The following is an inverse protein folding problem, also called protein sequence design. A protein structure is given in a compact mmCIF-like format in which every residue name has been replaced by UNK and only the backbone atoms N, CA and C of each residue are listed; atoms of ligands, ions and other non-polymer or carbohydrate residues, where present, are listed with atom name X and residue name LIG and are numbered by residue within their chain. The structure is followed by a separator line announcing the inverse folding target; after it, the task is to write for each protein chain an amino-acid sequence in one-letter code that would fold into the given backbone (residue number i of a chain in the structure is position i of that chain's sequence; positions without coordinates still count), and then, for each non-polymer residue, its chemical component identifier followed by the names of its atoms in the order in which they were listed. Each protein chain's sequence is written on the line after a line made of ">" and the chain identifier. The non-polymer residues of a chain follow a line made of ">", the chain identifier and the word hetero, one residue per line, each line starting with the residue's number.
data_IF_817808418803
#
_entry.id   IF_817808418803
#
_cell.length_a   1.000
_cell.length_b   1.000
_cell.length_c   1.000
_cell.angle_alpha   90.00
_cell.angle_beta   90.00
_cell.angle_gamma   90.00
#
_symmetry.space_group_name_H-M   'P 1'
#
loop_
_entity.id
_entity.type
_entity.pdbx_description
1 polymer ?
#
# COMPACT_ATOMS: atom_id res chain seq x y z
N UNK A 1 61.44 -21.79 9.65
CA UNK A 1 60.29 -20.92 9.92
C UNK A 1 59.03 -20.87 9.30
N UNK A 2 57.92 -21.34 9.93
CA UNK A 2 56.64 -21.91 9.11
C UNK A 2 55.93 -20.64 8.48
N UNK A 3 55.70 -20.44 6.98
CA UNK A 3 54.57 -19.46 6.20
C UNK A 3 53.47 -20.26 6.83
N UNK A 4 52.87 -19.58 7.87
CA UNK A 4 50.92 -19.78 7.79
C UNK A 4 50.37 -19.26 6.95
N UNK A 5 50.22 -20.01 5.75
CA UNK A 5 48.83 -19.63 4.83
C UNK A 5 47.54 -18.89 5.48
N UNK A 6 47.43 -17.86 4.82
CA UNK A 6 45.47 -17.44 4.98
C UNK A 6 44.99 -18.23 4.77
N UNK A 7 43.63 -18.74 5.29
CA UNK A 7 42.94 -19.31 4.99
C UNK A 7 42.07 -18.47 3.83
N UNK A 8 42.10 -19.36 2.75
CA UNK A 8 40.91 -18.35 1.92
C UNK A 8 39.48 -19.08 2.18
N UNK A 9 38.65 -17.53 2.61
CA UNK A 9 37.20 -17.38 3.07
C UNK A 9 35.75 -18.03 1.73
N UNK A 10 36.45 -19.04 1.43
CA UNK A 10 35.70 -19.46 0.37
C UNK A 10 33.89 -19.95 1.29
N UNK A 11 33.50 -18.78 1.37
CA UNK A 11 32.04 -19.31 1.27
C UNK A 11 30.88 -18.38 1.20
N UNK A 12 30.45 -19.10 -0.30
CA UNK A 12 29.46 -18.24 -1.16
C UNK A 12 28.19 -18.16 -0.18
N UNK A 13 28.06 -17.02 0.14
CA UNK A 13 26.84 -16.89 1.44
C UNK A 13 24.91 -16.91 0.45
N UNK A 14 24.95 -18.58 0.52
CA UNK A 14 23.77 -19.14 0.07
C UNK A 14 22.30 -18.08 -0.15
N UNK A 15 22.25 -17.82 -1.42
CA UNK A 15 21.44 -16.28 -1.55
C UNK A 15 19.92 -16.68 -1.34
N UNK A 16 19.77 -16.00 -0.65
CA UNK A 16 18.04 -16.40 0.56
C UNK A 16 17.31 -16.10 -1.03
N UNK A 17 16.20 -17.25 -1.15
CA UNK A 17 14.97 -16.95 -1.99
C UNK A 17 14.44 -15.31 -1.67
N UNK A 18 13.53 -14.75 -3.12
CA UNK A 18 13.04 -13.86 -2.97
C UNK A 18 11.62 -14.31 -2.10
N UNK A 19 11.67 -13.49 -0.85
CA UNK A 19 10.57 -13.36 0.06
C UNK A 19 8.77 -13.67 -0.45
N UNK A 20 8.56 -12.89 -2.19
CA UNK A 20 7.44 -12.79 -2.59
C UNK A 20 7.46 -13.82 -3.61
N UNK A 21 8.42 -14.84 -3.61
CA UNK A 21 8.61 -16.48 -4.52
C UNK A 21 8.12 -17.53 -3.49
N UNK A 22 8.64 -17.28 -2.40
CA UNK A 22 8.33 -18.15 -0.81
C UNK A 22 7.01 -17.24 -0.74
N UNK A 23 6.16 -16.60 -0.74
CA UNK A 23 4.97 -16.45 -0.58
C UNK A 23 4.24 -16.86 -1.62
N UNK A 24 4.25 -16.61 -2.55
CA UNK A 24 3.94 -17.44 -3.80
C UNK A 24 3.20 -19.01 -3.99
N UNK A 25 4.56 -19.55 -3.60
CA UNK A 25 4.61 -21.19 -3.40
C UNK A 25 3.78 -21.49 -2.35
N UNK A 26 3.94 -20.84 -1.06
CA UNK A 26 2.74 -21.22 -0.39
C UNK A 26 1.46 -20.79 -0.29
N UNK A 27 0.97 -20.40 -1.29
CA UNK A 27 -0.09 -19.80 -1.44
C UNK A 27 -0.61 -18.70 -0.28
N UNK A 28 0.11 -17.96 0.00
CA UNK A 28 -0.57 -17.01 1.40
C UNK A 28 -1.60 -16.57 0.77
N UNK A 29 -2.41 -15.99 1.27
CA UNK A 29 -3.53 -15.31 0.99
C UNK A 29 -3.26 -13.94 1.31
N UNK A 30 -3.05 -12.76 0.68
CA UNK A 30 -2.40 -11.69 1.49
C UNK A 30 -3.61 -10.75 1.62
N UNK A 31 -4.89 -11.08 2.08
CA UNK A 31 -5.82 -10.47 2.49
C UNK A 31 -5.86 -10.17 4.14
N UNK A 32 -5.90 -8.85 4.14
CA UNK A 32 -5.98 -8.36 5.90
C UNK A 32 -4.40 -7.70 5.96
N UNK A 33 -3.85 -7.70 5.01
CA UNK A 33 -2.23 -6.66 4.90
C UNK A 33 -2.08 -5.68 4.28
N UNK A 34 -3.53 -4.94 4.38
CA UNK A 34 -3.18 -3.36 3.47
C UNK A 34 -2.90 -2.71 4.67
N UNK A 35 -2.46 -1.36 5.02
CA UNK A 35 -2.13 -1.10 5.88
C UNK A 35 -3.67 0.48 6.12
N UNK A 36 -3.96 0.28 7.58
CA UNK A 36 -4.95 0.69 7.67
C UNK A 36 -4.81 2.68 8.16
N UNK A 37 -5.36 3.51 6.49
CA UNK A 37 -4.89 4.73 6.30
C UNK A 37 -6.25 5.26 5.99
N UNK A 38 -6.01 7.09 7.40
CA UNK A 38 -7.32 7.73 7.45
C UNK A 38 -6.65 8.39 6.03
N UNK A 39 -5.76 9.07 6.01
CA UNK A 39 -5.47 9.90 4.55
C UNK A 39 -3.94 9.13 3.72
N UNK A 40 -4.35 9.45 3.00
CA UNK A 40 -2.80 9.04 1.71
C UNK A 40 -2.37 10.31 1.46
N UNK A 41 -0.89 10.71 1.19
CA UNK A 41 0.16 11.95 0.57
C UNK A 41 0.69 10.92 -0.78
N UNK A 42 0.74 11.43 -1.85
CA UNK A 42 1.40 11.14 -2.70
C UNK A 42 2.31 12.37 -2.91
N UNK A 43 4.05 12.32 -2.52
CA UNK A 43 4.75 13.48 -3.12
C UNK A 43 5.58 12.67 -4.17
N UNK A 44 5.22 13.71 -5.07
CA UNK A 44 6.57 13.30 -6.64
C UNK A 44 7.86 14.22 -6.20
N UNK A 45 8.58 12.78 -6.25
CA UNK A 45 9.99 13.47 -5.77
C UNK A 45 10.78 12.08 -6.86
N UNK A 46 11.95 12.86 -7.45
CA UNK A 46 12.66 11.71 -8.03
C UNK A 46 13.17 10.65 -7.14
N UNK A 47 13.34 9.63 -8.15
CA UNK A 47 13.74 8.29 -7.80
C UNK A 47 15.29 8.44 -6.72
N UNK A 48 16.06 9.25 -7.28
CA UNK A 48 17.17 9.29 -6.41
C UNK A 48 17.33 9.81 -4.90
N UNK A 49 16.00 10.62 -4.25
CA UNK A 49 15.74 11.18 -3.14
C UNK A 49 14.77 10.06 -2.47
N UNK A 50 14.23 8.62 -3.07
CA UNK A 50 13.62 7.79 -1.87
C UNK A 50 14.43 7.49 -1.16
N UNK A 51 15.57 7.64 -1.49
CA UNK A 51 16.65 6.88 -0.39
C UNK A 51 16.75 8.23 0.75
N UNK A 52 17.41 9.45 0.09
CA UNK A 52 17.20 9.95 1.27
C UNK A 52 15.83 10.64 2.33
N UNK A 53 15.12 10.17 1.79
CA UNK A 53 13.46 10.56 2.82
C UNK A 53 13.53 9.31 4.03
N UNK A 54 14.49 8.01 3.88
CA UNK A 54 14.35 6.80 4.60
C UNK A 54 15.80 6.83 5.41
N UNK A 55 16.58 7.55 5.19
CA UNK A 55 17.85 7.67 5.95
C UNK A 55 17.61 8.83 7.18
N UNK A 56 17.25 8.07 7.71
CA UNK A 56 16.76 8.83 9.06
C UNK A 56 17.66 9.62 10.05
N UNK A 57 19.08 9.28 9.69
CA UNK A 57 20.63 9.64 10.01
C UNK A 57 20.69 11.28 9.47
N UNK A 58 20.06 11.21 8.36
CA UNK A 58 20.86 12.56 7.54
C UNK A 58 19.44 13.57 7.64
N UNK A 59 18.58 13.25 8.80
CA UNK A 59 16.95 14.13 8.73
C UNK A 59 17.42 15.44 9.30
N UNK A 60 16.58 16.44 9.31
CA UNK A 60 17.03 17.77 9.32
C UNK A 60 15.79 17.80 10.80
N UNK A 61 16.48 18.97 11.94
CA UNK A 61 15.52 19.08 12.59
C UNK A 61 14.08 19.06 12.37
N UNK A 62 13.66 19.81 11.40
CA UNK A 62 12.72 19.58 10.67
C UNK A 62 11.86 19.01 10.82
N UNK A 63 12.76 18.11 10.07
CA UNK A 63 12.06 16.61 9.07
C UNK A 63 11.96 15.86 10.52
N UNK A 64 12.65 15.54 11.00
CA UNK A 64 12.73 14.88 12.38
C UNK A 64 11.46 15.32 13.10
N UNK A 65 11.46 16.62 13.31
CA UNK A 65 9.92 16.89 13.96
C UNK A 65 8.28 16.80 13.46
N UNK A 66 8.33 16.46 12.05
CA UNK A 66 7.57 16.68 11.37
C UNK A 66 7.09 14.95 11.45
N UNK A 67 8.02 14.08 11.41
CA UNK A 67 7.24 12.43 11.93
C UNK A 67 7.28 12.21 13.46
N UNK A 68 7.94 13.24 14.79
CA UNK A 68 7.79 13.01 15.76
C UNK A 68 6.04 13.30 16.14
N UNK A 69 5.58 14.37 15.25
CA UNK A 69 3.88 15.14 15.83
C UNK A 69 3.27 13.88 14.74
N UNK A 70 3.58 13.52 13.59
CA UNK A 70 2.63 12.56 13.08
C UNK A 70 2.81 11.16 13.69
N UNK A 71 3.76 10.78 14.83
CA UNK A 71 3.72 9.26 15.20
C UNK A 71 2.55 10.10 16.43
N UNK A 72 2.76 10.94 17.13
CA UNK A 72 1.57 11.54 18.22
C UNK A 72 0.19 11.29 17.67
N UNK A 73 -0.18 12.02 16.35
CA UNK A 73 -1.39 12.19 15.78
C UNK A 73 -1.97 10.19 15.14
N UNK A 74 -0.87 9.61 14.89
CA UNK A 74 -0.92 7.82 14.71
C UNK A 74 -1.75 7.38 16.44
N UNK A 75 -0.68 7.67 16.96
CA UNK A 75 -0.97 6.74 18.53
C UNK A 75 -2.32 7.65 19.11
N UNK A 76 -2.89 9.10 18.85
CA UNK A 76 -4.24 9.53 19.18
C UNK A 76 -5.24 8.98 18.56
N UNK A 77 -4.99 8.86 17.49
CA UNK A 77 -6.18 8.67 16.02
C UNK A 77 -6.64 7.11 15.61
N UNK A 78 -5.61 6.25 16.23
CA UNK A 78 -5.27 4.66 16.18
C UNK A 78 -5.63 4.15 14.55
N UNK A 79 -5.47 5.59 13.38
CA UNK A 79 -5.40 5.08 12.25
C UNK A 79 -4.04 5.84 11.73
N UNK A 80 -3.42 5.26 10.70
CA UNK A 80 -2.31 5.76 10.45
C UNK A 80 -2.47 6.94 9.00
N UNK A 81 -1.32 7.00 8.12
CA UNK A 81 -1.70 7.69 7.32
C UNK A 81 -0.64 6.84 5.92
N UNK A 82 -1.14 7.03 4.62
CA UNK A 82 -0.37 6.37 3.54
C UNK A 82 0.86 7.62 3.06
N UNK A 83 2.25 7.25 2.99
CA UNK A 83 3.06 8.09 2.18
C UNK A 83 4.01 7.16 1.08
N UNK A 84 3.17 7.81 0.00
CA UNK A 84 3.77 7.24 -1.01
C UNK A 84 4.83 7.93 -2.09
N UNK A 85 5.84 8.11 -2.31
CA UNK A 85 6.81 8.72 -3.42
C UNK A 85 6.90 8.23 -4.61
N UNK A 86 5.77 8.95 -5.56
CA UNK A 86 6.30 8.75 -6.79
C UNK A 86 6.99 9.44 -7.58
N UNK A 87 7.74 8.87 -8.84
CA UNK A 87 8.50 9.45 -9.57
C UNK A 87 7.85 10.42 -10.37
N UNK A 88 8.63 11.48 -10.66
CA UNK A 88 7.71 12.21 -11.30
C UNK A 88 7.33 12.23 -12.86
N UNK A 89 6.82 12.72 -13.84
CA UNK A 89 7.05 12.57 -15.39
C UNK A 89 8.09 13.45 -16.01
N UNK A 90 8.00 14.69 -15.38
CA UNK A 90 9.67 15.28 -15.73
C UNK A 90 10.47 15.14 -14.31
N UNK A 91 11.63 14.50 -14.63
CA UNK A 91 12.82 14.79 -13.62
C UNK A 91 12.85 16.33 -13.26
N UNK A 92 13.71 16.56 -11.98
CA UNK A 92 14.33 18.04 -11.14
C UNK A 92 12.40 19.05 -11.34
N UNK A 93 11.57 18.12 -11.10
CA UNK A 93 10.35 19.25 -11.40
C UNK A 93 10.32 19.71 -9.98
N UNK A 94 9.58 20.89 -9.29
CA UNK A 94 9.17 21.64 -8.15
C UNK A 94 8.30 19.94 -7.72
N UNK A 95 8.28 20.62 -6.17
CA UNK A 95 7.40 19.57 -5.64
C UNK A 95 6.25 19.34 -5.60
N UNK A 96 5.45 18.35 -5.93
CA UNK A 96 3.93 18.26 -6.26
C UNK A 96 3.30 17.48 -5.26
N UNK A 97 2.21 17.28 -4.84
CA UNK A 97 1.31 16.43 -3.74
C UNK A 97 0.38 16.21 -4.55
N UNK A 98 -0.11 15.15 -3.66
CA UNK A 98 -1.25 14.96 -4.17
C UNK A 98 -2.10 13.85 -2.76
N UNK A 99 -3.22 14.71 -2.02
CA UNK A 99 -3.69 14.56 -1.18
C UNK A 99 -4.83 13.48 -1.46
N UNK A 100 -5.21 12.55 -0.38
CA UNK A 100 -6.47 12.02 -0.42
C UNK A 100 -6.69 11.84 0.81
N UNK A 101 -8.16 12.46 1.10
CA UNK A 101 -8.82 12.26 2.73
C UNK A 101 -9.91 11.25 2.22
N UNK A 102 -10.39 10.45 3.62
CA UNK A 102 -11.72 9.28 3.39
C UNK A 102 -12.71 10.29 2.49
N UNK A 103 -13.16 9.68 1.83
CA UNK A 103 -14.94 9.64 1.19
C UNK A 103 -15.47 8.83 1.02
N UNK A 104 -16.64 8.94 0.28
CA UNK A 104 -17.53 7.69 -0.33
C UNK A 104 -16.72 6.80 -1.08
N UNK A 105 -16.46 5.72 -1.41
CA UNK A 105 -15.67 4.67 -2.37
C UNK A 105 -14.54 4.33 -2.47
N UNK A 106 -14.19 5.09 -0.97
CA UNK A 106 -12.26 5.56 -0.99
C UNK A 106 -11.84 6.36 -0.45
N UNK A 107 -11.75 7.38 -1.08
CA UNK A 107 -10.60 8.89 -0.47
C UNK A 107 -11.14 9.83 -1.83
N UNK A 108 -11.18 10.83 -1.75
CA UNK A 108 -11.06 12.37 -2.25
C UNK A 108 -9.78 12.33 -2.53
N UNK A 109 -9.54 12.73 -4.08
CA UNK A 109 -8.18 13.40 -4.45
C UNK A 109 -8.23 14.75 -4.53
N UNK A 110 -7.36 15.82 -4.02
CA UNK A 110 -6.59 16.96 -4.36
C UNK A 110 -5.14 16.88 -4.98
N UNK A 111 -5.16 17.30 -6.02
CA UNK A 111 -3.33 17.97 -6.59
C UNK A 111 -2.96 19.34 -6.22
N UNK A 112 -2.07 19.26 -5.95
CA UNK A 112 -0.93 20.64 -5.51
C UNK A 112 0.09 20.62 -5.74
N UNK A 113 0.68 22.02 -6.49
CA UNK A 113 1.88 22.52 -7.26
C UNK A 113 2.93 23.24 -6.24
N UNK A 114 4.00 22.97 -6.16
CA UNK A 114 4.45 24.07 -5.39
C UNK A 114 5.78 24.78 -6.11
N UNK A 115 6.37 26.02 -5.65
CA UNK A 115 7.59 26.42 -6.38
C UNK A 115 8.65 25.56 -5.33
N UNK A 116 8.49 25.31 -4.52
CA UNK A 116 9.41 24.37 -3.81
C UNK A 116 10.53 23.27 -4.45
N UNK A 117 11.99 23.23 -4.28
CA UNK A 117 12.62 22.55 -4.47
C UNK A 117 11.98 21.43 -3.94
N UNK A 118 12.20 19.58 -4.56
CA UNK A 118 12.18 18.73 -4.29
C UNK A 118 12.76 18.41 -2.39
N UNK A 119 13.95 18.85 -1.91
CA UNK A 119 14.55 18.81 -1.37
C UNK A 119 13.45 18.91 0.23
N UNK A 120 12.60 20.38 -0.04
CA UNK A 120 11.73 20.84 1.14
C UNK A 120 10.27 19.89 1.12
N UNK A 121 10.98 18.11 0.47
CA UNK A 121 9.56 17.69 0.89
C UNK A 121 8.70 17.45 1.91
N UNK A 122 9.44 17.84 3.26
CA UNK A 122 8.86 17.83 4.45
C UNK A 122 7.55 18.95 4.45
N UNK A 123 7.86 19.81 3.84
CA UNK A 123 6.32 20.93 3.59
C UNK A 123 5.59 20.45 2.89
N UNK A 124 5.42 19.32 2.13
CA UNK A 124 4.64 18.76 1.63
C UNK A 124 3.83 17.38 2.63
N UNK A 125 4.20 17.21 3.69
CA UNK A 125 3.37 15.98 4.46
C UNK A 125 2.90 17.38 5.56
N UNK A 126 3.93 18.36 6.01
CA UNK A 126 3.34 18.98 7.12
C UNK A 126 1.90 19.91 6.03
N UNK A 127 2.03 20.64 5.01
CA UNK A 127 0.62 20.99 4.43
C UNK A 127 0.09 20.02 4.23
N UNK A 128 0.33 18.58 4.21
CA UNK A 128 -0.81 17.71 3.99
C UNK A 128 -1.70 17.08 5.15
N UNK A 129 -0.76 16.59 5.88
CA UNK A 129 -1.29 15.72 7.01
C UNK A 129 -1.01 16.18 8.61
N UNK A 130 -0.67 17.74 8.60
CA UNK A 130 -0.51 18.08 9.93
C UNK A 130 -1.19 19.76 9.59
N UNK A 131 -1.16 20.57 8.77
CA UNK A 131 -1.61 21.82 8.95
C UNK A 131 -1.98 22.48 7.36
N UNK A 132 -3.31 21.56 6.62
CA UNK A 132 -3.90 21.92 5.50
C UNK A 132 -3.62 23.46 5.20
N UNK A 133 -3.87 24.19 6.22
CA UNK A 133 -3.91 25.74 5.85
C UNK A 133 -3.32 26.04 4.99
N UNK A 134 -1.65 25.23 5.22
CA UNK A 134 -0.58 25.88 4.14
C UNK A 134 -0.16 25.82 2.65
N UNK A 135 -1.67 23.97 2.23
CA UNK A 135 -2.17 23.99 1.15
C UNK A 135 -2.76 25.30 0.32
N UNK A 136 -3.37 26.32 1.12
CA UNK A 136 -3.48 27.91 0.43
C UNK A 136 -2.21 28.71 -0.07
N UNK A 137 -1.00 28.30 0.19
CA UNK A 137 0.29 28.79 -0.41
C UNK A 137 0.54 27.62 -1.67
N UNK A 138 0.09 26.41 -1.83
CA UNK A 138 0.15 25.85 -3.33
C UNK A 138 -0.73 26.14 -4.13
N UNK A 139 -0.38 25.89 -5.13
CA UNK A 139 -1.38 25.84 -6.92
C UNK A 139 -2.03 24.61 -6.82
N UNK A 140 -3.41 25.04 -6.54
CA UNK A 140 -4.20 23.78 -6.90
C UNK A 140 -4.29 23.20 -8.43
N UNK A 141 -4.35 21.95 -8.69
CA UNK A 141 -3.65 20.89 -9.97
C UNK A 141 -5.41 20.79 -10.70
N UNK A 142 -5.47 20.24 -11.45
CA UNK A 142 -6.98 19.76 -12.35
C UNK A 142 -6.91 18.16 -11.70
N UNK A 143 -7.68 17.35 -11.84
CA UNK A 143 -7.41 16.13 -11.22
C UNK A 143 -8.39 15.49 -12.12
N UNK A 144 -7.58 14.45 -12.80
CA UNK A 144 -7.43 14.16 -14.08
C UNK A 144 -8.18 12.56 -13.68
N UNK A 145 -9.48 12.04 -14.41
CA UNK A 145 -10.48 11.12 -14.23
C UNK A 145 -10.04 9.57 -13.94
N UNK A 146 -10.59 9.18 -12.92
CA UNK A 146 -9.87 7.50 -12.98
C UNK A 146 -8.69 7.10 -11.75
N UNK A 147 -8.72 5.99 -11.84
CA UNK A 147 -7.51 5.65 -10.68
C UNK A 147 -5.66 5.98 -10.94
N UNK A 148 -4.91 6.11 -10.45
CA UNK A 148 -3.57 5.73 -10.58
C UNK A 148 -3.15 4.80 -9.73
N UNK A 149 -2.23 3.83 -10.15
CA UNK A 149 -1.52 3.01 -10.00
C UNK A 149 -0.29 2.84 -9.57
N UNK A 150 0.00 2.73 -8.19
CA UNK A 150 1.55 3.44 -7.33
C UNK A 150 1.86 2.07 -7.49
N UNK A 151 2.97 1.26 -8.17
CA UNK A 151 3.52 0.11 -8.42
C UNK A 151 4.79 0.58 -7.50
N UNK A 152 5.42 -0.51 -6.67
CA UNK A 152 6.38 -0.75 -5.61
C UNK A 152 7.37 -0.90 -6.23
N UNK A 153 8.15 0.11 -6.71
CA UNK A 153 9.82 -0.76 -7.55
C UNK A 153 10.97 -0.55 -7.46
N UNK A 154 10.92 0.01 -6.14
CA UNK A 154 12.64 0.02 -5.16
C UNK A 154 13.09 -1.14 -4.48
N UNK A 155 14.29 -1.37 -5.44
CA UNK A 155 14.69 -2.80 -5.17
C UNK A 155 15.64 -2.59 -4.76
N UNK A 156 16.14 -1.55 -3.42
CA UNK A 156 17.24 -1.57 -2.46
C UNK A 156 16.60 -1.91 -1.53
N UNK A 157 15.61 -1.94 -1.21
CA UNK A 157 14.96 -2.60 0.17
C UNK A 157 14.61 -4.04 -0.16
N UNK A 158 14.02 -4.49 -1.20
CA UNK A 158 14.13 -6.22 -1.13
C UNK A 158 14.39 -6.22 -2.91
N UNK A 159 14.87 -6.83 -3.02
CA UNK A 159 15.14 -7.36 -4.86
C UNK A 159 13.69 -7.65 -5.36
N UNK A 160 12.83 -8.19 -4.59
CA UNK A 160 11.59 -8.41 -4.86
C UNK A 160 10.79 -7.55 -5.89
N UNK A 161 10.91 -6.39 -4.94
CA UNK A 161 10.04 -5.09 -5.53
C UNK A 161 10.54 -4.57 -6.95
N UNK A 162 12.01 -4.87 -6.73
CA UNK A 162 12.91 -3.96 -8.16
C UNK A 162 12.47 -5.34 -9.20
N UNK A 163 12.66 -6.41 -9.23
CA UNK A 163 12.62 -7.53 -10.00
C UNK A 163 10.89 -7.59 -10.60
N UNK A 164 9.76 -7.48 -9.63
CA UNK A 164 8.24 -7.97 -10.31
C UNK A 164 7.90 -6.55 -10.63
N UNK A 165 8.27 -5.60 -9.81
CA UNK A 165 7.36 -4.30 -10.09
C UNK A 165 7.54 -3.78 -11.31
N UNK A 166 9.03 -3.47 -12.14
CA UNK A 166 9.26 -2.94 -12.59
C UNK A 166 9.01 -3.25 -13.74
N UNK A 167 8.34 -4.31 -14.75
CA UNK A 167 7.77 -5.36 -15.33
C UNK A 167 5.91 -4.77 -15.56
N UNK A 168 5.90 -5.59 -14.44
CA UNK A 168 4.28 -4.82 -13.57
C UNK A 168 4.05 -3.08 -14.28
N UNK A 169 4.62 -2.18 -13.85
CA UNK A 169 4.63 -0.80 -14.45
C UNK A 169 4.91 -0.65 -15.71
N UNK A 170 5.66 -1.19 -16.34
CA UNK A 170 6.17 -1.13 -17.95
C UNK A 170 4.69 -1.45 -18.57
N UNK A 171 3.95 -2.57 -18.41
CA UNK A 171 2.44 -3.30 -18.83
C UNK A 171 1.44 -2.43 -18.87
N UNK A 172 1.70 -1.91 -17.37
CA UNK A 172 0.46 -1.02 -17.26
C UNK A 172 0.33 0.46 -18.26
N UNK A 173 1.78 1.04 -18.47
CA UNK A 173 1.93 2.03 -19.38
C UNK A 173 1.77 1.82 -20.46
N UNK A 174 2.46 0.56 -21.08
CA UNK A 174 2.25 -0.14 -22.70
C UNK A 174 0.64 -0.15 -23.24
N UNK A 175 -0.23 -0.54 -21.48
CA UNK A 175 -1.53 -0.62 -21.89
C UNK A 175 -2.61 0.75 -22.02
N UNK A 176 -1.52 1.55 -21.78
CA UNK A 176 -2.44 3.17 -21.36
C UNK A 176 -3.33 3.41 -20.28
N UNK A 177 -2.95 1.93 -19.58
CA UNK A 177 -3.53 2.97 -17.71
C UNK A 177 -2.13 3.70 -17.38
N UNK A 178 -2.86 4.42 -16.59
CA UNK A 178 -2.05 5.64 -15.57
C UNK A 178 -1.81 5.10 -14.36
N UNK A 179 -0.04 4.76 -14.61
CA UNK A 179 0.57 3.80 -13.70
C UNK A 179 2.01 4.76 -12.64
N UNK A 180 2.34 4.66 -11.37
CA UNK A 180 3.52 5.73 -11.19
C UNK A 180 4.23 4.25 -10.78
N UNK A 181 5.61 4.88 -10.98
CA UNK A 181 7.18 4.06 -10.11
C UNK A 181 6.63 4.98 -8.69
N UNK A 182 6.64 3.84 -8.03
CA UNK A 182 6.64 4.42 -6.69
C UNK A 182 7.72 3.82 -5.33
N UNK A 183 8.47 4.36 -4.81
CA UNK A 183 9.17 4.22 -3.63
C UNK A 183 8.16 2.88 -2.78
N UNK A 184 9.47 2.26 -1.92
CA UNK A 184 8.38 1.13 -1.05
C UNK A 184 7.84 1.65 -0.02
N UNK A 185 6.46 1.05 0.07
CA UNK A 185 5.66 1.20 1.02
C UNK A 185 4.59 0.38 1.94
N UNK A 186 6.01 -1.00 1.96
CA UNK A 186 5.31 -2.11 2.59
C UNK A 186 5.27 -3.25 1.59
N UNK A 187 5.20 -4.24 2.39
CA UNK A 187 4.72 -5.95 1.63
C UNK A 187 5.21 -6.22 0.63
N UNK A 188 6.72 -5.72 0.20
CA UNK A 188 7.76 -6.64 -0.96
C UNK A 188 7.79 -7.70 -1.08
N UNK A 189 6.79 -8.87 0.16
CA UNK A 189 6.72 -10.04 0.23
C UNK A 189 5.23 -10.34 -0.79
N UNK A 190 5.10 -9.69 -0.97
CA UNK A 190 3.84 -9.97 -2.08
C UNK A 190 3.91 -8.40 -3.56
N UNK A 191 5.38 -8.34 -3.72
CA UNK A 191 5.36 -8.25 -4.76
C UNK A 191 5.86 -9.07 -6.00
N UNK A 192 4.98 -8.34 -7.23
CA UNK A 192 4.74 -6.91 -7.44
C UNK A 192 3.29 -6.37 -6.73
N UNK A 193 3.32 -5.40 -6.05
CA UNK A 193 2.54 -4.92 -5.35
C UNK A 193 2.50 -3.55 -5.70
N UNK A 194 1.03 -2.77 -5.59
CA UNK A 194 0.45 -1.73 -5.95
C UNK A 194 -0.60 -1.32 -4.95
N UNK A 195 -0.73 0.16 -5.25
CA UNK A 195 -1.59 1.05 -4.53
C UNK A 195 -2.25 1.52 -5.45
N UNK A 196 -4.08 0.70 -5.76
CA UNK A 196 -4.65 1.71 -6.56
C UNK A 196 -5.55 3.42 -5.74
N UNK A 197 -5.18 4.56 -5.91
CA UNK A 197 -5.81 5.18 -5.76
C UNK A 197 -6.93 6.12 -6.73
N UNK A 198 -8.09 6.77 -6.43
CA UNK A 198 -8.26 7.21 -5.14
C UNK A 198 -9.52 6.00 -4.25
N UNK A 199 -9.18 4.53 -4.95
CA UNK A 199 -10.36 3.35 -4.32
C UNK A 199 -9.37 2.92 -3.07
N UNK A 200 -8.27 2.92 -3.14
CA UNK A 200 -7.46 2.81 -2.00
C UNK A 200 -7.39 1.28 -1.84
N UNK A 201 -7.29 0.64 -2.88
CA UNK A 201 -7.24 -0.70 -3.32
C UNK A 201 -5.68 -1.19 -2.83
N UNK A 202 -5.13 -2.27 -2.09
CA UNK A 202 -3.30 -2.94 -2.20
C UNK A 202 -3.83 -3.87 -2.98
N UNK A 203 -3.17 -4.60 -3.63
CA UNK A 203 -2.60 -5.43 -4.69
C UNK A 203 -1.31 -6.37 -4.78
N UNK A 204 -1.77 -7.16 -4.42
CA UNK A 204 -0.30 -8.36 -4.43
C UNK A 204 -0.15 -9.19 -5.57
N UNK A 205 0.97 -10.00 -5.39
CA UNK A 205 1.58 -10.57 -6.59
C UNK A 205 1.14 -11.04 -8.19
N UNK A 206 0.83 -9.37 -8.56
CA UNK A 206 0.75 -9.03 -9.71
C UNK A 206 1.51 -9.29 -10.94
N UNK A 207 1.37 -9.93 -12.06
CA UNK A 207 1.71 -9.65 -13.10
C UNK A 207 1.76 -8.56 -14.18
N UNK A 208 2.45 -8.19 -15.33
CA UNK A 208 2.11 -7.48 -15.99
C UNK A 208 0.96 -7.33 -16.61
N UNK A 209 0.21 -8.79 -17.29
CA UNK A 209 -0.87 -8.78 -17.48
C UNK A 209 -2.69 -8.79 -16.63
N UNK A 210 -2.37 -9.32 -15.43
CA UNK A 210 -3.31 -9.58 -14.42
C UNK A 210 -3.12 -7.88 -13.36
N UNK A 211 -2.25 -7.10 -13.65
CA UNK A 211 -2.20 -5.85 -13.11
C UNK A 211 -3.39 -5.21 -14.11
N UNK A 212 -3.14 -5.36 -15.25
CA UNK A 212 -4.02 -4.60 -16.47
C UNK A 212 -5.61 -4.87 -16.44
N UNK A 213 -5.95 -6.34 -16.01
CA UNK A 213 -6.71 -6.98 -15.92
C UNK A 213 -7.91 -6.39 -14.83
N UNK A 214 -7.13 -5.72 -13.72
CA UNK A 214 -7.81 -5.61 -12.51
C UNK A 214 -7.39 -3.91 -12.17
N UNK A 215 -7.09 -3.38 -13.55
CA UNK A 215 -6.66 -1.90 -13.71
C UNK A 215 -8.18 -1.55 -13.98
N UNK A 216 -8.49 -2.35 -15.15
CA UNK A 216 -9.17 -2.29 -15.73
C UNK A 216 -10.96 -3.22 -15.17
N UNK A 217 -10.69 -3.84 -14.47
CA UNK A 217 -12.03 -4.49 -13.71
C UNK A 217 -12.40 -5.78 -14.44
N UNK A 218 -11.57 -6.28 -15.41
CA UNK A 218 -11.93 -7.36 -16.44
C UNK A 218 -12.01 -8.68 -15.57
N UNK A 219 -11.20 -8.92 -14.67
CA UNK A 219 -11.92 -10.12 -13.72
C UNK A 219 -13.07 -9.95 -13.27
N UNK A 220 -13.06 -11.38 -12.81
CA UNK A 220 -14.52 -11.39 -11.65
C UNK A 220 -14.32 -11.09 -10.34
N UNK A 221 -14.96 -10.63 -9.77
CA UNK A 221 -14.45 -9.83 -8.01
C UNK A 221 -13.61 -11.20 -7.25
N UNK A 222 -14.33 -12.43 -7.40
CA UNK A 222 -13.84 -13.79 -6.83
C UNK A 222 -12.29 -13.93 -7.25
N UNK A 223 -11.77 -13.56 -8.54
CA UNK A 223 -10.79 -14.21 -8.83
C UNK A 223 -9.54 -12.57 -8.87
N UNK A 224 -10.11 -11.51 -8.33
CA UNK A 224 -9.32 -10.33 -8.25
C UNK A 224 -9.28 -10.38 -6.59
N UNK A 225 -9.78 -10.64 -5.65
CA UNK A 225 -9.82 -11.01 -4.39
C UNK A 225 -9.59 -11.89 -4.15
N UNK A 226 -8.10 -12.75 -4.87
CA UNK A 226 -7.51 -13.57 -4.64
C UNK A 226 -5.91 -12.62 -4.38
N UNK A 227 -5.52 -11.40 -5.09
CA UNK A 227 -4.53 -10.84 -5.06
C UNK A 227 -5.14 -9.40 -4.61
N UNK A 228 -6.29 -9.57 -3.44
CA UNK A 228 -6.30 -7.89 -2.97
C UNK A 228 -5.82 -8.22 -1.46
N UNK A 229 -4.93 -7.32 -1.49
CA UNK A 229 -4.54 -7.21 0.28
C UNK A 229 -5.51 -6.30 1.27
N UNK A 230 -6.30 -5.76 0.90
CA UNK A 230 -7.41 -5.36 1.63
C UNK A 230 -7.46 -3.46 0.92
N UNK A 231 -8.63 -2.78 1.55
CA UNK A 231 -8.99 -1.93 1.17
C UNK A 231 -8.64 -0.69 3.07
N UNK A 232 -7.31 0.14 2.38
CA UNK A 232 -7.08 0.75 3.38
C UNK A 232 -7.44 1.63 4.07
N UNK A 233 -8.86 1.62 3.91
CA UNK A 233 -9.55 2.63 5.14
C UNK A 233 -10.17 2.25 5.91
N UNK A 234 -9.85 0.38 6.04
CA UNK A 234 -10.59 -0.36 6.76
C UNK A 234 -9.37 -0.48 8.01
N UNK A 235 -9.51 -1.39 9.04
CA UNK A 235 -8.52 -1.63 9.64
C UNK A 235 -8.55 -3.44 9.43
N UNK A 236 -7.46 -3.90 9.49
CA UNK A 236 -6.59 -5.45 9.19
C UNK A 236 -7.86 -6.20 8.83
N UNK A 237 -8.60 -6.97 9.90
CA UNK A 237 -9.43 -7.56 10.02
C UNK A 237 -10.77 -7.48 9.31
N UNK A 238 -11.02 -5.98 9.35
CA UNK A 238 -12.35 -6.14 8.74
C UNK A 238 -12.14 -5.76 7.50
N UNK A 239 -11.02 -5.56 6.37
CA UNK A 239 -10.30 -6.13 5.00
C UNK A 239 -11.00 -7.54 4.45
N UNK A 240 -10.69 -8.32 5.67
CA UNK A 240 -11.62 -9.58 5.54
C UNK A 240 -12.80 -9.42 4.47
N UNK A 241 -13.41 -8.96 5.81
CA UNK A 241 -15.24 -8.72 6.08
C UNK A 241 -15.27 -8.63 4.48
N UNK A 242 -14.52 -7.03 4.31
CA UNK A 242 -14.83 -6.20 3.12
C UNK A 242 -14.52 -6.98 1.69
N UNK A 243 -13.43 -7.88 1.51
CA UNK A 243 -13.63 -9.15 0.53
C UNK A 243 -14.37 -9.65 0.27
N UNK A 244 -15.27 -10.51 1.42
CA UNK A 244 -16.65 -10.75 1.14
C UNK A 244 -17.73 -10.03 0.68
N UNK A 245 -17.98 -9.01 0.91
CA UNK A 245 -18.72 -7.96 0.26
C UNK A 245 -18.29 -7.81 -0.98
N UNK A 246 -17.05 -7.68 -1.37
CA UNK A 246 -16.96 -7.18 -2.63
C UNK A 246 -17.04 -9.21 -3.66
N UNK A 247 -16.91 -10.05 -2.90
CA UNK A 247 -17.17 -11.24 -3.88
C UNK A 247 -18.93 -10.94 -4.23
N UNK A 248 -19.33 -11.34 -2.78
CA UNK A 248 -21.23 -11.13 -3.09
C UNK A 248 -21.69 -10.20 -3.94
N UNK A 249 -20.97 -8.78 -4.28
CA UNK A 249 -21.72 -7.81 -4.21
C UNK A 249 -21.29 -7.40 -5.95
N UNK A 250 -20.07 -8.06 -5.97
CA UNK A 250 -19.06 -7.49 -7.12
C UNK A 250 -18.74 -5.94 -7.40
N UNK A 251 -17.94 -5.37 -8.47
CA UNK A 251 -17.58 -4.63 -8.47
C UNK A 251 -18.18 -3.29 -7.83
N UNK A 252 -19.38 -2.92 -8.39
CA UNK A 252 -20.50 -2.03 -7.73
C UNK A 252 -20.18 -1.62 -6.08
N UNK A 253 -19.73 -3.11 -5.22
CA UNK A 253 -19.51 -2.85 -3.83
C UNK A 253 -18.37 -1.56 -3.45
N UNK A 254 -17.62 -1.54 -4.39
CA UNK A 254 -16.40 -0.83 -4.39
C UNK A 254 -16.90 0.90 -3.80
N UNK A 255 -18.19 1.12 -4.14
CA UNK A 255 -18.70 2.70 -4.35
C UNK A 255 -19.55 2.69 -2.86
N UNK A 256 -19.26 1.69 -2.34
CA UNK A 256 -19.94 2.26 -0.45
C UNK A 256 -19.21 2.84 0.03
N UNK A 257 -19.18 4.12 0.65
CA UNK A 257 -19.16 4.32 2.17
C UNK A 257 -19.01 3.39 3.36
N UNK A 258 -17.51 3.57 3.60
CA UNK A 258 -17.83 1.83 4.69
C UNK A 258 -17.02 2.06 5.67
N UNK A 259 -17.33 1.68 6.76
CA UNK A 259 -15.99 1.95 7.87
C UNK A 259 -16.82 0.53 8.78
N UNK A 260 -15.69 0.37 9.58
CA UNK A 260 -15.84 -1.08 10.60
C UNK A 260 -15.34 -0.76 11.99
N UNK A 261 -15.73 -1.58 12.99
CA UNK A 261 -15.26 -1.38 14.30
C UNK A 261 -15.05 -3.23 14.72
N UNK A 262 -13.73 -3.19 15.43
CA UNK A 262 -12.99 -4.69 15.53
C UNK A 262 -13.07 -4.53 17.13
N UNK A 263 -13.51 -5.53 17.38
CA UNK A 263 -13.25 -6.14 19.27
C UNK A 263 -12.98 -8.01 19.38
N UNK A 264 -11.94 -8.22 19.73
CA UNK A 264 -11.16 -8.94 19.32
C UNK A 264 -11.36 -9.87 17.58
N UNK A 265 -11.67 -10.93 17.79
CA UNK A 265 -12.13 -11.62 16.24
C UNK A 265 -13.77 -11.12 15.57
N UNK A 266 -14.50 -10.42 16.34
CA UNK A 266 -15.37 -10.05 15.66
C UNK A 266 -15.37 -9.14 15.32
N UNK A 267 -15.81 -8.60 13.88
CA UNK A 267 -15.82 -7.50 13.12
C UNK A 267 -17.39 -7.22 12.59
N UNK A 268 -17.42 -5.36 12.79
CA UNK A 268 -18.80 -5.23 12.33
C UNK A 268 -18.43 -4.10 11.49
N UNK A 269 -18.91 -4.20 10.05
CA UNK A 269 -18.83 -3.33 8.70
C UNK A 269 -20.21 -2.85 8.60
N UNK A 270 -20.28 -1.09 8.64
CA UNK A 270 -21.23 -0.40 8.58
C UNK A 270 -20.99 0.43 6.75
N UNK A 271 -21.74 0.46 6.18
CA UNK A 271 -21.89 0.59 4.96
C UNK A 271 -23.37 1.79 4.65
N UNK A 272 -22.90 2.73 3.93
CA UNK A 272 -24.14 3.34 2.80
C UNK A 272 -23.53 3.00 1.30
N UNK A 273 -24.73 2.45 0.77
CA UNK A 273 -24.46 1.79 -0.58
C UNK A 273 -26.15 1.95 -1.55
N UNK A 274 -25.97 2.89 -2.61
CA UNK A 274 -26.97 2.83 -3.38
C UNK A 274 -28.14 3.47 -2.68
N UNK A 275 -27.88 4.53 -1.38
CA UNK A 275 -28.81 5.14 -1.06
C UNK A 275 -29.13 4.33 0.57
N UNK A 276 -28.90 3.30 0.36
CA UNK A 276 -29.24 2.60 1.56
C UNK A 276 -28.03 2.55 2.76
N UNK A 277 -28.69 2.06 4.02
CA UNK A 277 -27.54 2.30 4.96
C UNK A 277 -27.68 0.32 5.16
N UNK A 278 -26.73 0.08 5.92
CA UNK A 278 -26.53 -1.41 6.11
C UNK A 278 -25.30 -1.67 7.52
N UNK A 279 -25.47 -2.71 7.89
CA UNK A 279 -24.57 -3.80 8.52
C UNK A 279 -24.26 -4.57 8.70
N UNK A 280 -23.11 -5.13 8.31
CA UNK A 280 -22.57 -6.64 8.03
C UNK A 280 -21.88 -7.25 9.27
N UNK A 281 -22.19 -8.53 10.32
CA UNK A 281 -20.74 -8.84 11.09
C UNK A 281 -20.63 -10.18 10.79
N UNK A 282 -19.67 -10.17 11.28
CA UNK A 282 -18.91 -11.43 11.18
C UNK A 282 -17.81 -11.79 12.33
N UNK A 283 -17.36 -13.16 12.48
CA UNK A 283 -16.17 -13.37 13.25
C UNK A 283 -15.06 -13.64 12.05
N UNK A 284 -14.15 -13.29 12.36
CA UNK A 284 -12.64 -13.63 11.20
C UNK A 284 -11.84 -14.12 12.08
N UNK A 285 -11.62 -15.92 12.17
CA UNK A 285 -10.93 -16.74 12.71
C UNK A 285 -9.73 -17.27 12.17
N UNK A 286 -8.30 -17.35 12.76
CA UNK A 286 -7.16 -18.19 11.85
C UNK A 286 -7.31 -19.47 11.79
N UNK A 287 -7.57 -19.23 10.60
CA UNK A 287 -7.89 -20.61 10.06
C UNK A 287 -6.33 -21.63 9.94
N UNK A 288 -5.54 -21.16 9.54
CA UNK A 288 -4.37 -21.67 9.75
C UNK A 288 -2.72 -20.46 9.69
N UNK A 289 -1.95 -20.80 10.25
CA UNK A 289 -0.14 -20.13 10.22
C UNK A 289 0.37 -20.72 8.93
N UNK A 290 0.91 -19.97 8.42
CA UNK A 290 2.26 -19.63 7.22
C UNK A 290 3.36 -18.94 8.13
N UNK A 291 4.71 -20.09 7.75
CA UNK A 291 5.69 -19.98 8.01
C UNK A 291 6.17 -18.58 6.54
N UNK A 292 6.84 -18.16 7.05
CA UNK A 292 7.39 -16.70 5.46
C UNK A 292 8.70 -16.44 6.27
N UNK A 293 9.44 -15.94 4.93
CA UNK A 293 10.66 -15.22 5.49
C UNK A 293 10.11 -13.78 5.34
N UNK A 294 11.26 -13.40 6.58
CA UNK A 294 11.29 -11.70 6.78
C UNK A 294 11.05 -10.93 5.61
N UNK A 295 12.03 -11.35 5.50
CA UNK A 295 12.76 -10.25 3.67
C UNK A 295 13.82 -11.41 3.14
N UNK A 296 13.95 -11.05 1.67
CA UNK A 296 15.03 -11.56 0.99
C UNK A 296 16.39 -11.37 2.03
N UNK A 297 16.79 -10.61 2.60
CA UNK A 297 18.08 -10.75 3.48
C UNK A 297 18.05 -10.89 4.67
N UNK A 298 16.98 -11.35 5.35
CA UNK A 298 16.86 -12.21 6.38
C UNK A 298 16.18 -13.56 6.46
N UNK A 299 17.01 -14.11 7.07
CA UNK A 299 16.84 -16.03 7.31
C UNK A 299 15.80 -15.82 8.49
N UNK A 300 15.34 -15.39 9.06
CA UNK A 300 13.95 -15.40 10.07
C UNK A 300 12.60 -15.74 9.61
N UNK A 301 12.30 -16.50 9.93
CA UNK A 301 10.36 -16.78 9.66
C UNK A 301 9.97 -15.87 10.27
N UNK A 302 8.42 -15.68 10.12
CA UNK A 302 7.40 -14.79 10.60
C UNK A 302 6.26 -15.91 10.27
N UNK A 303 5.95 -16.11 11.56
CA UNK A 303 4.10 -16.80 11.19
C UNK A 303 3.20 -15.65 10.91
N UNK A 304 2.82 -15.78 9.59
CA UNK A 304 1.54 -15.02 8.92
C UNK A 304 0.07 -15.44 9.32
N UNK A 305 -1.17 -15.19 9.33
CA UNK A 305 -1.98 -15.94 9.38
C UNK A 305 -3.13 -15.70 8.51
N UNK A 306 -3.86 -16.45 8.17
CA UNK A 306 -4.64 -16.63 6.80
C UNK A 306 -6.23 -17.11 7.36
N UNK A 307 -6.91 -16.36 7.12
CA UNK A 307 -8.10 -16.11 8.03
C UNK A 307 -9.10 -16.51 7.56
N UNK A 308 -10.38 -17.11 7.70
CA UNK A 308 -11.43 -17.69 7.88
C UNK A 308 -12.62 -16.39 8.40
N UNK A 309 -13.90 -16.48 7.59
CA UNK A 309 -15.10 -15.66 7.78
C UNK A 309 -16.00 -16.56 8.54
N UNK A 310 -16.90 -16.33 9.63
CA UNK A 310 -18.17 -17.03 9.83
C UNK A 310 -18.84 -15.43 10.03
N UNK A 311 -19.98 -15.80 9.43
CA UNK A 311 -21.12 -14.71 9.42
C UNK A 311 -21.81 -14.66 10.78
N UNK A 312 -22.31 -13.85 11.51
CA UNK A 312 -22.82 -13.40 12.55
C UNK A 312 -24.18 -13.34 12.28
N UNK A 313 -24.34 -12.35 11.01
CA UNK A 313 -25.43 -12.15 10.89
C UNK A 313 -26.32 -13.56 10.17
N UNK A 314 -27.38 -14.10 10.16
CA UNK A 314 -28.14 -15.19 9.22
C UNK A 314 -27.77 -14.81 7.99
N UNK A 315 -27.71 -15.83 7.22
CA UNK A 315 -27.55 -15.54 6.10
C UNK A 315 -28.55 -14.67 5.28
N UNK A 316 -28.26 -13.33 4.54
CA UNK A 316 -29.08 -12.29 4.11
C UNK A 316 -29.11 -13.27 2.90
N UNK A 317 -30.16 -14.05 2.17
CA UNK A 317 -30.56 -14.67 1.50
C UNK A 317 -30.27 -13.75 -0.06
#
# INVERSE_FOLDING_TARGET
>A
MSGAGRPAMTGTAERLPLCADVSRSLQEDPIGTAPHWAEVTVLELDVRRWAQLRDFERWTPEQRGVFERLRERVEADGAGFGMLMSAPQQPDAPLRVRHYTRGAGGYVRRDYASGLPQDDWAQGLIATLLDPQRLQAWAPCPVPPGPDLHVCTHGTVDAACGRYGVPVYQGLAAAGVRAWRTGHFGGHRFAATAVELPSGLLWAHLTPELAVQVARRELAPAEAARHLRGFAGLPPLAQVLDRELLIQHGWAWLDADRHATVNGDEVTLTYRWRGQAGQRRARVDVARQLEVPGSSHKPGHNSVPQYRVTWLDGTAS
#
